data_IF_075388045114
#
_entry.id   IF_075388045114
#
_cell.length_a   1.000
_cell.length_b   1.000
_cell.length_c   1.000
_cell.angle_alpha   90.00
_cell.angle_beta   90.00
_cell.angle_gamma   90.00
#
_symmetry.space_group_name_H-M   'P 1'
#
loop_
_entity.id
_entity.type
_entity.pdbx_description
1 polymer ?
#
# COMPACT_ATOMS: atom_id res chain seq x y z
N UNK A 1 7.72 7.75 34.42
CA UNK A 1 7.08 5.86 34.11
C UNK A 1 7.45 5.96 33.22
N UNK A 2 8.17 4.88 32.59
CA UNK A 2 8.43 4.06 31.74
C UNK A 2 7.22 3.95 30.46
N UNK A 3 6.97 3.89 29.98
CA UNK A 3 5.88 3.37 28.93
C UNK A 3 6.06 2.10 28.37
N UNK A 4 5.42 1.59 28.92
CA UNK A 4 5.72 -0.50 28.71
C UNK A 4 5.43 -0.51 26.85
N UNK A 5 5.13 0.73 26.31
CA UNK A 5 4.87 0.71 24.90
C UNK A 5 6.23 1.33 24.21
N UNK A 6 7.57 1.32 24.48
CA UNK A 6 8.57 1.97 23.78
C UNK A 6 9.72 1.34 24.94
N UNK A 7 10.77 0.93 23.36
CA UNK A 7 11.72 0.77 23.68
C UNK A 7 13.10 1.48 22.84
N UNK A 8 13.88 1.97 24.09
CA UNK A 8 15.03 2.94 23.50
C UNK A 8 16.47 2.34 24.01
N UNK A 9 17.27 2.23 23.31
CA UNK A 9 18.55 2.28 23.29
C UNK A 9 19.44 3.03 22.90
N UNK A 10 19.36 4.03 23.85
CA UNK A 10 19.74 5.45 23.38
C UNK A 10 21.46 5.62 24.58
N UNK A 11 22.12 5.25 24.33
CA UNK A 11 23.18 4.68 25.80
C UNK A 11 24.25 5.78 25.27
N UNK A 12 24.29 6.39 23.93
CA UNK A 12 25.17 7.29 23.32
C UNK A 12 24.63 8.29 22.64
N UNK A 13 24.61 9.91 22.65
CA UNK A 13 23.87 10.32 21.77
C UNK A 13 24.68 10.14 20.27
N UNK A 14 23.39 9.58 19.40
CA UNK A 14 24.06 9.28 18.16
C UNK A 14 25.05 10.57 17.37
N UNK A 15 25.81 10.15 16.56
CA UNK A 15 26.62 11.52 15.94
C UNK A 15 26.01 12.05 14.69
N UNK A 16 24.79 10.58 14.32
CA UNK A 16 24.27 11.28 12.91
C UNK A 16 22.80 11.32 13.15
N UNK A 17 22.36 11.06 13.88
CA UNK A 17 20.55 11.42 14.30
C UNK A 17 20.42 12.43 15.01
N UNK A 18 19.24 12.82 15.49
CA UNK A 18 18.61 13.49 16.75
C UNK A 18 16.96 13.02 16.56
N UNK A 19 17.06 12.93 17.65
CA UNK A 19 15.61 11.84 17.86
C UNK A 19 14.58 12.84 18.83
N UNK A 20 13.14 12.97 18.01
CA UNK A 20 11.43 12.67 19.27
C UNK A 20 10.65 11.67 18.86
N UNK A 21 10.56 11.02 20.01
CA UNK A 21 9.27 9.99 19.96
C UNK A 21 8.05 10.17 21.27
N UNK A 22 7.06 9.75 20.42
CA UNK A 22 5.95 9.77 21.42
C UNK A 22 5.10 9.04 21.22
N UNK A 23 4.32 8.42 22.23
CA UNK A 23 3.19 7.49 21.99
C UNK A 23 2.23 7.64 22.97
N UNK A 24 0.88 7.90 22.65
CA UNK A 24 -0.46 7.89 23.44
C UNK A 24 -1.59 7.12 22.89
N UNK A 25 -2.68 7.18 24.13
CA UNK A 25 -3.48 6.23 23.79
C UNK A 25 -4.83 6.92 23.44
N UNK A 26 -4.46 7.95 22.40
CA UNK A 26 -5.51 8.81 22.45
C UNK A 26 -6.60 9.07 23.76
N UNK A 27 -8.13 9.43 22.88
CA UNK A 27 -9.03 9.89 23.48
C UNK A 27 -9.69 9.56 24.24
N UNK A 28 -10.26 8.58 22.70
CA UNK A 28 -10.87 6.67 22.71
C UNK A 28 -10.79 5.96 23.32
N UNK A 29 -9.63 5.17 23.13
CA UNK A 29 -8.88 4.40 22.89
C UNK A 29 -8.99 3.69 24.55
N UNK A 30 -9.03 2.42 24.77
CA UNK A 30 -8.53 2.24 26.64
C UNK A 30 -7.21 1.45 27.09
N UNK A 31 -6.42 1.06 25.55
CA UNK A 31 -5.48 0.84 25.78
C UNK A 31 -4.40 1.26 24.26
N UNK A 32 -3.68 0.59 24.39
CA UNK A 32 -2.35 1.71 23.37
C UNK A 32 -1.57 0.26 23.12
N UNK A 33 -2.73 -0.26 21.84
CA UNK A 33 -1.53 -0.83 20.92
C UNK A 33 -1.21 -0.86 19.81
N UNK A 34 -0.21 0.29 19.87
CA UNK A 34 1.35 0.99 19.06
C UNK A 34 2.20 0.54 19.87
N UNK A 35 3.16 0.34 19.42
CA UNK A 35 4.80 0.08 19.80
C UNK A 35 5.30 0.88 19.09
N UNK A 36 6.40 1.40 19.80
CA UNK A 36 7.80 1.95 18.88
C UNK A 36 8.50 0.90 19.79
N UNK A 37 9.80 1.12 18.73
CA UNK A 37 11.40 0.76 19.32
C UNK A 37 12.78 1.96 18.52
N UNK A 38 13.41 2.12 19.22
CA UNK A 38 14.45 3.32 18.78
C UNK A 38 15.58 2.95 19.28
N UNK A 39 16.72 3.28 18.02
CA UNK A 39 18.08 2.88 18.91
C UNK A 39 19.02 3.73 18.21
N UNK A 40 20.44 3.89 18.04
CA UNK A 40 21.44 4.82 17.26
C UNK A 40 20.89 4.50 15.96
N UNK A 41 20.57 3.80 15.45
CA UNK A 41 20.31 3.10 14.14
C UNK A 41 19.04 2.21 13.18
N UNK A 42 18.72 2.55 14.29
CA UNK A 42 17.11 1.75 13.96
C UNK A 42 15.71 2.55 14.40
N UNK A 43 14.91 2.64 13.92
CA UNK A 43 13.66 3.50 14.12
C UNK A 43 12.57 2.79 13.37
N UNK A 44 11.55 2.08 14.82
CA UNK A 44 10.60 1.56 13.90
C UNK A 44 9.07 1.56 15.00
N UNK A 45 8.18 1.72 14.08
CA UNK A 45 6.42 2.28 14.74
C UNK A 45 5.78 1.23 14.29
N UNK A 46 5.08 0.62 14.82
CA UNK A 46 3.81 -0.75 14.82
C UNK A 46 2.54 -0.78 15.93
N UNK A 47 1.67 -0.67 14.34
CA UNK A 47 0.80 -0.24 15.04
C UNK A 47 -0.25 -1.86 15.18
N UNK A 48 -0.58 -2.16 16.17
CA UNK A 48 -1.68 -2.90 16.74
C UNK A 48 -2.99 -3.55 16.45
N UNK A 49 -3.27 -4.17 15.93
CA UNK A 49 -4.80 -4.68 15.39
C UNK A 49 -5.20 -6.35 16.01
N UNK A 50 -6.28 -6.58 16.61
CA UNK A 50 -7.07 -7.54 16.60
C UNK A 50 -7.80 -7.36 18.17
N UNK A 51 -8.42 -8.54 18.71
CA UNK A 51 -9.17 -7.80 19.83
C UNK A 51 -8.45 -8.34 21.17
N UNK A 52 -9.26 -7.20 21.83
CA UNK A 52 -8.61 -7.31 23.47
C UNK A 52 -7.45 -6.94 23.95
N UNK A 53 -6.25 -8.04 23.61
CA UNK A 53 -4.71 -7.98 24.11
C UNK A 53 -4.29 -8.37 22.84
N UNK A 54 -4.71 -8.66 21.37
CA UNK A 54 -4.08 -9.79 20.65
C UNK A 54 -3.06 -8.27 19.65
N UNK A 55 -3.74 -7.44 19.30
CA UNK A 55 -2.71 -6.18 18.90
C UNK A 55 -1.79 -5.62 19.53
N UNK A 56 -2.02 -5.26 21.06
CA UNK A 56 -0.63 -5.36 22.08
C UNK A 56 0.26 -6.26 21.64
N UNK A 57 0.48 -7.32 21.87
CA UNK A 57 0.95 -8.43 21.58
C UNK A 57 1.55 -8.49 20.27
N UNK A 58 0.96 -8.25 19.10
CA UNK A 58 1.54 -8.20 18.13
C UNK A 58 2.22 -7.31 17.93
N UNK A 59 2.10 -5.78 18.22
CA UNK A 59 2.99 -5.03 17.65
C UNK A 59 4.28 -4.75 18.82
N UNK A 60 3.79 -5.16 20.02
CA UNK A 60 5.45 -5.44 20.80
C UNK A 60 6.02 -6.85 20.57
N UNK A 61 5.49 -7.62 19.64
CA UNK A 61 6.47 -8.85 19.31
C UNK A 61 7.49 -8.61 18.46
N UNK A 62 6.85 -8.22 17.17
CA UNK A 62 7.43 -7.52 15.84
C UNK A 62 8.48 -6.29 16.31
N UNK A 63 7.83 -5.90 16.68
CA UNK A 63 8.94 -4.25 17.21
C UNK A 63 10.04 -5.16 17.98
N UNK A 64 9.87 -5.99 19.33
CA UNK A 64 10.96 -6.29 19.92
C UNK A 64 11.49 -7.21 18.81
N UNK A 65 11.65 -7.76 17.65
CA UNK A 65 12.18 -8.88 17.11
C UNK A 65 13.28 -8.46 16.20
N UNK A 66 12.89 -7.08 15.89
CA UNK A 66 13.61 -6.27 14.96
C UNK A 66 14.70 -5.52 15.75
N UNK A 67 14.18 -5.51 17.28
CA UNK A 67 14.81 -4.55 18.07
C UNK A 67 16.19 -5.60 18.56
N UNK A 68 15.80 -6.93 18.67
CA UNK A 68 17.00 -7.79 19.54
C UNK A 68 18.44 -7.80 18.50
N UNK A 69 18.34 -7.44 17.14
CA UNK A 69 19.59 -7.41 16.41
C UNK A 69 20.01 -5.83 15.93
N UNK A 70 19.44 -4.64 16.15
CA UNK A 70 19.77 -3.97 16.28
C UNK A 70 20.20 -2.82 15.02
N UNK A 71 21.24 -3.49 14.30
CA UNK A 71 22.12 -3.58 13.23
C UNK A 71 22.20 -4.07 11.75
N UNK A 72 21.48 -3.72 10.58
CA UNK A 72 21.74 -4.42 9.56
C UNK A 72 22.65 -4.00 8.57
N UNK A 73 23.34 -4.79 7.91
CA UNK A 73 24.08 -4.65 6.71
C UNK A 73 23.55 -4.07 5.55
N UNK A 74 22.56 -4.77 4.86
CA UNK A 74 21.78 -4.49 3.79
C UNK A 74 20.24 -4.64 4.11
N UNK A 75 19.58 -3.78 2.87
CA UNK A 75 18.19 -3.84 2.70
C UNK A 75 17.32 -5.38 3.13
N UNK A 76 18.41 -6.71 2.20
CA UNK A 76 17.63 -7.57 2.31
C UNK A 76 17.99 -8.34 3.94
N UNK A 77 18.86 -7.95 4.52
CA UNK A 77 19.30 -8.66 6.06
C UNK A 77 18.00 -8.28 6.81
N UNK A 78 17.30 -6.63 6.70
CA UNK A 78 16.41 -6.26 7.55
C UNK A 78 15.18 -6.65 6.87
N UNK A 79 14.95 -6.88 5.52
CA UNK A 79 13.71 -7.47 5.27
C UNK A 79 13.49 -8.80 5.43
N UNK A 80 14.37 -9.99 5.69
CA UNK A 80 14.64 -11.29 6.41
C UNK A 80 14.20 -10.72 8.01
N UNK A 81 14.31 -10.09 8.73
CA UNK A 81 13.96 -9.89 9.89
C UNK A 81 12.72 -9.27 10.20
N UNK A 82 12.20 -8.78 9.32
CA UNK A 82 10.53 -8.37 9.32
C UNK A 82 9.51 -9.89 9.08
N UNK A 83 10.40 -10.38 8.20
CA UNK A 83 9.79 -11.92 7.84
C UNK A 83 9.71 -13.08 8.70
N UNK A 84 10.70 -12.28 9.87
CA UNK A 84 11.26 -13.76 11.22
C UNK A 84 9.82 -13.18 12.21
N UNK A 85 10.04 -12.25 12.24
CA UNK A 85 8.91 -10.80 12.67
C UNK A 85 7.59 -11.29 12.81
N UNK A 86 7.22 -11.34 11.19
CA UNK A 86 5.74 -12.12 11.05
C UNK A 86 5.67 -13.43 11.66
N UNK A 87 6.74 -14.56 11.38
CA UNK A 87 6.61 -15.81 11.83
C UNK A 87 6.53 -15.61 13.38
N UNK A 88 7.37 -15.04 13.99
CA UNK A 88 7.05 -14.48 15.53
C UNK A 88 5.75 -14.57 16.30
N UNK A 89 5.33 -13.64 15.35
CA UNK A 89 3.68 -13.08 15.59
C UNK A 89 2.36 -14.19 15.47
N UNK A 90 2.94 -14.68 14.42
CA UNK A 90 2.04 -15.68 14.33
C UNK A 90 2.19 -17.38 15.14
N UNK A 91 3.05 -17.22 15.28
CA UNK A 91 3.65 -18.87 16.32
C UNK A 91 2.90 -18.45 17.38
N UNK A 92 3.26 -17.11 18.03
CA UNK A 92 2.12 -16.73 19.43
C UNK A 92 0.98 -16.70 19.18
N UNK A 93 0.33 -16.51 18.06
CA UNK A 93 -1.20 -16.54 17.65
C UNK A 93 -1.71 -18.14 17.47
N UNK A 94 -0.81 -18.75 17.26
CA UNK A 94 -1.04 -20.38 16.99
C UNK A 94 -1.02 -20.67 18.47
N UNK A 95 -0.14 -20.26 19.77
CA UNK A 95 -0.07 -21.12 20.81
C UNK A 95 -0.87 -20.41 21.81
N UNK A 96 -2.18 -19.58 21.63
CA UNK A 96 -2.81 -19.07 22.90
C UNK A 96 -3.82 -18.39 21.77
N UNK A 97 -4.90 -19.17 22.18
CA UNK A 97 -6.49 -18.71 21.55
C UNK A 97 -6.88 -17.81 21.55
N UNK A 98 -6.77 -16.88 22.58
CA UNK A 98 -6.86 -15.71 23.18
C UNK A 98 -6.50 -14.52 22.32
N UNK A 99 -5.04 -14.68 21.33
CA UNK A 99 -4.34 -14.08 20.34
C UNK A 99 -4.94 -14.15 19.03
N UNK A 100 -5.99 -15.41 18.48
CA UNK A 100 -5.82 -15.58 17.80
C UNK A 100 -6.77 -14.51 16.81
N UNK A 101 -6.16 -14.15 15.15
CA UNK A 101 -6.71 -13.43 14.50
C UNK A 101 -5.61 -12.03 14.76
N UNK A 102 -4.79 -11.68 16.00
CA UNK A 102 -3.95 -10.58 16.01
C UNK A 102 -2.55 -11.00 14.67
N UNK A 103 -2.80 -9.23 14.95
CA UNK A 103 -1.70 -8.74 13.87
C UNK A 103 -0.96 -7.67 13.72
N UNK A 104 -0.06 -7.27 13.18
CA UNK A 104 0.19 -5.60 12.81
C UNK A 104 0.76 -5.03 11.97
N UNK A 105 0.63 -3.88 11.64
CA UNK A 105 1.28 -2.90 10.75
C UNK A 105 2.67 -3.00 10.82
N UNK A 106 3.45 -2.48 10.65
CA UNK A 106 4.97 -1.90 10.74
C UNK A 106 5.71 -0.67 9.44
N UNK A 107 6.12 -0.11 9.66
CA UNK A 107 7.01 1.14 8.98
C UNK A 107 8.38 1.18 10.27
N UNK A 108 9.87 1.21 9.13
CA UNK A 108 10.99 1.45 10.57
C UNK A 108 11.71 1.69 9.19
N UNK A 109 13.22 2.36 9.60
CA UNK A 109 13.87 2.79 9.08
C UNK A 109 15.50 2.16 9.75
N UNK A 110 16.41 1.50 8.92
CA UNK A 110 17.78 1.73 9.73
C UNK A 110 18.95 2.21 9.00
N UNK A 111 19.77 2.17 9.13
CA UNK A 111 21.45 2.50 8.76
C UNK A 111 21.42 1.18 8.28
N UNK A 112 22.14 1.72 6.88
CA UNK A 112 22.68 0.29 6.22
C UNK A 112 24.28 0.60 5.51
N UNK A 113 24.59 -0.42 5.11
CA UNK A 113 25.74 0.17 4.08
C UNK A 113 25.15 0.03 2.75
N UNK A 114 25.29 1.06 2.00
CA UNK A 114 24.66 1.61 0.65
C UNK A 114 25.02 0.21 -0.53
N UNK A 115 23.73 -0.03 -0.93
CA UNK A 115 23.99 -0.96 -1.89
C UNK A 115 25.19 -0.26 -3.96
N UNK A 116 24.78 0.98 -3.63
CA UNK A 116 25.74 1.89 -4.76
C UNK A 116 26.25 3.39 -4.41
N UNK A 117 27.59 3.16 -4.53
CA UNK A 117 28.32 4.16 -4.14
C UNK A 117 28.83 4.32 -2.97
N UNK A 118 28.79 5.28 -1.75
CA UNK A 118 29.00 5.56 -0.60
C UNK A 118 28.68 6.59 0.40
N UNK A 119 27.35 6.96 -0.30
CA UNK A 119 26.69 7.61 0.40
C UNK A 119 25.86 7.04 1.52
N UNK A 120 26.02 7.52 3.00
CA UNK A 120 25.11 7.22 3.81
C UNK A 120 23.57 6.75 3.31
N UNK A 121 22.98 5.54 4.19
CA UNK A 121 21.70 4.65 3.59
C UNK A 121 21.05 4.50 4.65
N UNK A 122 19.71 5.19 4.61
CA UNK A 122 18.74 4.02 5.09
C UNK A 122 17.82 3.38 4.22
N UNK A 123 17.87 1.94 5.32
CA UNK A 123 16.70 0.65 4.34
C UNK A 123 15.54 1.15 4.93
N UNK A 124 14.64 1.02 4.29
CA UNK A 124 13.23 1.53 5.09
C UNK A 124 12.26 -0.11 4.80
N UNK A 125 11.25 0.02 5.23
CA UNK A 125 10.18 -1.05 5.02
C UNK A 125 9.12 -0.60 5.68
N UNK A 126 7.85 -1.32 4.98
CA UNK A 126 6.47 -1.04 5.31
C UNK A 126 5.84 -2.11 4.98
N UNK A 127 4.76 -2.23 6.06
CA UNK A 127 3.63 -3.67 5.94
C UNK A 127 2.57 -2.63 6.94
N UNK A 128 1.79 -2.55 5.92
CA UNK A 128 0.59 -1.99 6.48
C UNK A 128 0.05 0.02 6.36
N UNK A 129 -0.73 0.36 6.91
CA UNK A 129 -0.76 2.23 6.58
C UNK A 129 0.01 2.69 7.82
N UNK A 130 0.63 2.30 8.60
CA UNK A 130 1.39 2.99 9.43
C UNK A 130 2.35 3.90 8.57
N UNK A 131 2.96 4.82 8.08
CA UNK A 131 3.38 6.02 7.16
C UNK A 131 4.75 6.68 7.62
N UNK A 132 5.81 6.64 6.60
CA UNK A 132 6.91 7.11 6.50
C UNK A 132 6.84 8.58 5.80
N UNK A 133 7.09 9.68 6.13
CA UNK A 133 7.18 10.93 5.50
C UNK A 133 8.61 11.40 5.63
N UNK A 134 9.33 12.21 4.67
CA UNK A 134 10.39 12.69 4.38
C UNK A 134 10.44 14.11 4.20
N UNK A 135 10.94 15.38 4.83
CA UNK A 135 11.18 16.18 4.72
C UNK A 135 12.86 16.29 4.14
N UNK A 136 13.02 16.82 2.84
CA UNK A 136 14.62 17.28 2.26
C UNK A 136 14.24 18.02 1.38
N UNK A 137 15.69 19.15 2.10
CA UNK A 137 15.39 20.03 1.21
C UNK A 137 14.19 20.95 0.67
N UNK A 138 13.01 21.37 2.00
CA UNK A 138 12.03 21.94 1.76
C UNK A 138 11.26 21.40 0.92
N UNK A 139 11.58 20.05 0.42
CA UNK A 139 10.27 19.30 -0.35
C UNK A 139 9.73 18.35 0.65
N UNK A 140 8.68 18.39 1.14
CA UNK A 140 8.04 17.10 2.07
C UNK A 140 7.19 16.31 0.85
N UNK A 141 7.64 14.67 1.42
CA UNK A 141 6.68 13.83 0.71
C UNK A 141 6.12 12.24 1.87
N UNK A 142 5.53 11.86 1.68
CA UNK A 142 5.17 11.05 1.70
C UNK A 142 5.89 9.76 1.17
N UNK A 143 6.74 8.67 2.12
CA UNK A 143 7.61 7.62 1.09
C UNK A 143 7.09 6.12 1.09
N UNK A 144 6.07 5.93 2.00
CA UNK A 144 5.49 4.53 1.96
C UNK A 144 4.34 4.74 1.37
N UNK A 145 4.24 3.41 0.60
CA UNK A 145 2.58 3.79 0.07
C UNK A 145 1.96 2.97 1.25
N UNK A 146 0.26 3.28 1.39
CA UNK A 146 -0.10 2.44 2.75
C UNK A 146 -1.16 1.38 1.99
N UNK A 147 -1.16 0.10 2.88
CA UNK A 147 -1.51 -1.13 2.14
C UNK A 147 -3.11 -1.39 2.89
N UNK A 148 -3.70 -0.44 2.10
CA UNK A 148 -5.55 -0.71 2.60
C UNK A 148 -6.13 -0.62 1.16
N UNK A 149 -7.45 -0.87 1.32
CA UNK A 149 -8.31 -1.35 0.03
C UNK A 149 -8.35 0.09 -0.50
N UNK A 150 -8.35 1.26 0.29
CA UNK A 150 -8.60 2.49 -0.26
C UNK A 150 -7.52 3.29 -1.23
N UNK A 151 -6.43 2.93 -0.68
CA UNK A 151 -5.31 2.99 -1.56
C UNK A 151 -5.10 1.62 -2.47
N UNK A 152 -5.37 1.17 -2.47
CA UNK A 152 -5.38 -0.32 -3.73
C UNK A 152 -6.39 0.60 -4.83
N UNK A 153 -7.57 0.90 -4.46
CA UNK A 153 -9.03 1.61 -5.64
C UNK A 153 -8.35 2.66 -6.14
N UNK A 154 -7.64 3.60 -5.40
CA UNK A 154 -6.98 4.79 -5.83
C UNK A 154 -6.11 4.42 -6.77
N UNK A 155 -5.06 3.68 -7.17
CA UNK A 155 -4.08 3.18 -7.74
C UNK A 155 -4.80 2.51 -8.89
N UNK A 156 -5.64 2.20 -8.67
CA UNK A 156 -6.64 1.43 -9.91
C UNK A 156 -7.43 2.15 -10.73
N UNK A 157 -7.86 3.71 -9.99
CA UNK A 157 -8.08 4.86 -10.34
C UNK A 157 -9.88 4.73 -10.38
N UNK A 158 -9.95 4.06 -9.25
CA UNK A 158 -12.03 4.14 -8.89
C UNK A 158 -12.26 4.69 -8.09
N UNK A 159 -11.17 5.46 -6.86
CA UNK A 159 -11.65 6.76 -6.56
C UNK A 159 -10.44 7.54 -6.71
N UNK A 160 -10.49 8.80 -6.45
CA UNK A 160 -9.74 10.58 -6.36
C UNK A 160 -9.25 10.26 -4.95
N UNK A 161 -7.89 10.88 -4.69
CA UNK A 161 -7.42 10.79 -3.76
C UNK A 161 -8.64 11.41 -2.26
N UNK A 162 -8.98 12.62 -2.82
CA UNK A 162 -9.96 13.14 -1.88
C UNK A 162 -11.25 12.04 -1.17
N UNK A 163 -11.38 11.50 -2.52
CA UNK A 163 -12.97 10.39 -1.93
C UNK A 163 -12.17 8.58 -1.20
N UNK A 164 -10.77 8.58 -1.31
CA UNK A 164 -10.32 7.69 -0.04
C UNK A 164 -10.32 8.43 0.92
N UNK A 165 -9.90 9.70 1.18
CA UNK A 165 -9.80 10.49 2.66
C UNK A 165 -11.03 10.04 3.53
N UNK A 166 -12.38 10.29 2.45
CA UNK A 166 -13.66 9.95 3.15
C UNK A 166 -14.47 8.96 3.02
N UNK A 167 -13.72 7.83 2.40
CA UNK A 167 -14.35 6.57 2.30
C UNK A 167 -14.79 5.61 3.20
N UNK A 168 -16.01 4.99 3.56
CA UNK A 168 -16.56 3.99 4.93
C UNK A 168 -15.51 3.08 5.01
N UNK A 169 -14.45 2.86 4.25
CA UNK A 169 -13.41 1.52 4.16
C UNK A 169 -11.90 1.76 4.07
N UNK A 170 -12.00 3.18 4.49
CA UNK A 170 -10.07 3.49 4.39
C UNK A 170 -9.77 2.60 5.82
N UNK A 171 -9.96 2.27 6.52
CA UNK A 171 -9.31 1.60 7.59
C UNK A 171 -8.99 -0.04 7.23
N UNK A 172 -9.44 -0.56 6.32
CA UNK A 172 -9.29 -1.50 5.75
C UNK A 172 -7.97 -2.16 5.48
N UNK A 173 -7.19 -2.92 5.98
CA UNK A 173 -5.53 -3.21 5.96
C UNK A 173 -5.80 -4.19 4.86
N UNK A 174 -5.32 -4.34 3.94
CA UNK A 174 -4.87 -5.31 2.78
C UNK A 174 -3.52 -6.31 3.22
N UNK A 175 -2.43 -5.43 3.70
CA UNK A 175 -1.29 -6.32 4.27
C UNK A 175 -1.14 -6.18 5.69
N UNK A 176 -0.09 -7.58 6.19
CA UNK A 176 0.10 -7.19 7.75
C UNK A 176 0.41 -7.88 8.44
N UNK A 177 2.02 -7.60 9.46
CA UNK A 177 2.44 -9.24 9.63
C UNK A 177 1.54 -9.87 10.92
N UNK A 178 1.46 -10.99 11.13
CA UNK A 178 0.95 -12.40 11.95
C UNK A 178 -0.13 -12.69 11.19
N UNK A 179 -0.90 -12.19 10.11
CA UNK A 179 -2.18 -12.55 9.15
C UNK A 179 -1.37 -13.75 8.36
N UNK A 180 -0.65 -13.59 7.01
CA UNK A 180 -0.33 -14.28 6.25
C UNK A 180 0.56 -15.33 6.33
N UNK A 181 0.72 -16.42 5.84
CA UNK A 181 2.14 -17.14 6.54
C UNK A 181 3.35 -16.46 5.43
N UNK A 182 2.58 -16.18 4.32
CA UNK A 182 4.30 -15.02 3.64
C UNK A 182 3.71 -13.63 3.67
N UNK A 183 5.00 -13.03 4.77
CA UNK A 183 4.38 -11.80 4.36
C UNK A 183 4.79 -10.62 3.68
N UNK A 184 4.09 -10.29 2.60
CA UNK A 184 4.72 -9.21 1.69
C UNK A 184 4.82 -7.83 1.86
N UNK A 185 6.08 -7.51 2.30
CA UNK A 185 6.58 -6.32 3.07
C UNK A 185 7.55 -5.94 1.73
N UNK A 186 7.20 -4.10 1.46
CA UNK A 186 8.12 -3.25 0.53
C UNK A 186 9.10 -2.91 1.25
N UNK A 187 10.37 -3.21 0.69
CA UNK A 187 11.41 -2.83 1.33
C UNK A 187 12.52 -2.36 0.56
N UNK A 188 13.43 -0.53 0.58
CA UNK A 188 13.55 -0.45 -0.54
C UNK A 188 15.43 0.58 0.24
N UNK A 189 15.78 1.06 -0.50
CA UNK A 189 17.22 2.09 -0.28
C UNK A 189 16.91 3.28 -0.12
N UNK A 190 16.97 4.01 0.74
CA UNK A 190 17.08 5.70 0.13
C UNK A 190 18.10 6.50 1.08
N UNK A 191 19.23 7.05 -0.25
CA UNK A 191 20.08 8.05 0.89
C UNK A 191 19.78 8.78 1.43
N UNK A 192 20.46 9.17 2.61
CA UNK A 192 20.33 10.74 3.42
C UNK A 192 21.23 11.72 2.70
N UNK A 193 20.45 13.05 3.19
CA UNK A 193 21.31 13.88 3.57
C UNK A 193 21.37 15.14 4.75
N UNK A 194 22.74 15.26 5.03
CA UNK A 194 22.36 16.36 6.35
C UNK A 194 20.97 17.06 6.19
N UNK A 195 20.66 17.74 7.26
CA UNK A 195 19.49 18.19 7.72
C UNK A 195 17.70 17.72 6.82
N UNK A 196 17.96 16.41 6.37
CA UNK A 196 16.70 15.88 6.08
C UNK A 196 16.01 14.97 7.75
N UNK A 197 15.02 14.85 7.30
CA UNK A 197 13.36 14.86 8.63
C UNK A 197 12.83 13.83 8.20
N UNK A 198 12.81 12.96 9.08
CA UNK A 198 11.90 11.82 8.83
C UNK A 198 10.53 11.78 9.74
N UNK A 199 9.87 11.62 9.91
CA UNK A 199 8.53 10.45 10.03
C UNK A 199 8.00 9.63 10.50
N UNK A 200 7.99 9.26 11.24
CA UNK A 200 7.27 7.67 11.05
C UNK A 200 6.08 8.01 12.59
N UNK A 201 4.90 7.34 11.73
CA UNK A 201 4.02 7.18 12.70
C UNK A 201 2.73 6.59 11.89
N UNK A 202 1.99 5.89 13.47
CA UNK A 202 0.60 5.15 13.22
C UNK A 202 -0.72 6.09 11.86
N UNK A 203 -1.51 5.86 12.31
CA UNK A 203 -2.58 6.06 11.35
C UNK A 203 -3.35 7.28 12.29
N UNK A 204 -3.18 6.56 13.79
CA UNK A 204 -3.74 8.04 14.42
C UNK A 204 -3.15 8.92 14.55
N UNK A 205 -1.83 9.16 13.59
CA UNK A 205 -1.36 11.01 13.58
C UNK A 205 -2.52 11.17 11.99
N UNK A 206 -2.18 10.34 11.06
CA UNK A 206 -2.53 10.44 9.55
C UNK A 206 -3.78 10.80 9.26
N UNK A 207 -4.88 9.95 10.25
CA UNK A 207 -5.89 10.06 10.11
C UNK A 207 -6.80 11.59 10.50
N UNK A 208 -5.75 11.75 11.81
CA UNK A 208 -6.22 13.08 12.40
C UNK A 208 -5.92 14.31 11.68
N UNK A 209 -4.85 14.39 11.66
CA UNK A 209 -4.06 15.73 10.92
C UNK A 209 -3.44 15.57 9.83
N UNK A 210 -3.72 16.98 8.99
CA UNK A 210 -3.21 16.78 7.51
C UNK A 210 -1.90 16.78 7.02
N UNK A 211 -1.61 16.06 6.20
CA UNK A 211 -0.21 15.79 5.77
C UNK A 211 -0.16 18.12 5.28
N UNK A 212 -0.41 18.66 4.96
CA UNK A 212 0.18 20.21 5.40
C UNK A 212 0.33 20.64 7.02
N UNK A 213 -0.53 20.17 7.80
CA UNK A 213 -0.28 20.79 8.91
C UNK A 213 1.06 20.05 9.79
N UNK A 214 0.87 18.43 9.46
CA UNK A 214 2.42 17.95 9.30
C UNK A 214 3.77 18.57 9.09
N UNK A 215 3.66 19.09 7.72
CA UNK A 215 4.35 19.40 7.13
C UNK A 215 4.93 20.78 8.13
N UNK A 216 3.84 21.94 8.19
CA UNK A 216 4.07 22.67 8.69
C UNK A 216 4.89 22.70 10.43
N UNK A 217 4.24 21.81 10.99
CA UNK A 217 5.51 21.88 12.29
C UNK A 217 6.67 21.20 11.82
N UNK A 218 6.86 20.07 11.48
CA UNK A 218 8.06 19.75 10.70
C UNK A 218 8.89 20.93 9.88
N UNK A 219 8.60 21.46 9.35
CA UNK A 219 9.30 23.18 8.93
C UNK A 219 9.96 24.00 10.13
N UNK A 220 8.75 24.27 10.86
CA UNK A 220 9.00 24.94 12.05
C UNK A 220 8.90 24.90 13.27
N UNK A 221 9.41 23.95 13.98
CA UNK A 221 9.89 22.79 15.13
C UNK A 221 11.26 22.75 14.45
N UNK A 222 12.05 23.47 15.18
CA UNK A 222 13.60 22.63 15.12
C UNK A 222 13.72 21.60 15.99
N UNK A 223 13.35 21.25 17.32
CA UNK A 223 13.48 20.26 18.40
C UNK A 223 12.73 19.14 17.51
N UNK A 224 13.12 17.87 17.49
CA UNK A 224 12.03 16.74 17.18
C UNK A 224 11.61 15.75 18.24
N UNK A 225 11.86 16.09 18.97
CA UNK A 225 10.73 15.80 20.43
C UNK A 225 9.75 16.87 20.75
N UNK A 226 10.09 17.80 20.71
CA UNK A 226 8.85 18.98 20.66
C UNK A 226 7.92 18.76 19.29
N UNK A 227 8.52 18.49 18.08
CA UNK A 227 7.56 18.41 16.66
C UNK A 227 6.82 17.13 17.40
N UNK A 228 7.36 16.37 17.57
CA UNK A 228 6.88 15.36 18.08
C UNK A 228 5.43 14.98 18.81
N UNK A 229 5.84 15.78 20.22
CA UNK A 229 5.18 15.96 20.89
C UNK A 229 3.26 16.98 20.11
N UNK A 230 4.49 17.86 20.09
CA UNK A 230 3.15 18.97 19.74
C UNK A 230 2.10 18.01 18.10
N UNK A 231 2.59 16.86 17.22
CA UNK A 231 2.09 16.64 16.01
C UNK A 231 1.04 15.86 17.13
N UNK A 232 1.30 14.50 18.05
CA UNK A 232 0.11 14.06 19.19
C UNK A 232 -0.76 15.16 19.75
N UNK A 233 -0.16 16.11 20.29
CA UNK A 233 -1.18 17.03 21.08
C UNK A 233 -2.43 17.56 20.06
N UNK A 234 -1.58 17.56 18.74
CA UNK A 234 -3.15 17.82 17.64
C UNK A 234 -3.60 17.08 16.99
N UNK A 235 -3.32 15.82 16.77
CA UNK A 235 -3.72 14.54 16.34
C UNK A 235 -5.00 14.56 17.98
N UNK A 236 -4.89 14.50 18.81
CA UNK A 236 -5.34 14.62 19.92
C UNK A 236 -6.22 15.84 20.20
N UNK A 237 -6.50 17.06 20.09
CA UNK A 237 -7.11 18.08 19.73
C UNK A 237 -8.05 17.73 18.63
N UNK A 238 -7.96 16.83 17.28
CA UNK A 238 -8.72 17.08 16.36
C UNK A 238 -9.62 15.72 16.32
N UNK A 239 -9.38 14.86 17.53
CA UNK A 239 -10.18 13.84 18.22
C UNK A 239 -9.81 13.04 18.93
N UNK A 240 -8.15 12.30 18.93
CA UNK A 240 -7.99 11.56 19.13
C UNK A 240 -8.13 9.95 19.36
N UNK A 241 -9.12 10.11 18.44
CA UNK A 241 -9.87 8.92 17.63
C UNK A 241 -8.80 7.16 18.30
N UNK A 242 -7.39 7.57 17.98
CA UNK A 242 -6.96 5.88 17.65
C UNK A 242 -5.69 6.01 18.94
N UNK A 243 -5.08 5.13 18.92
CA UNK A 243 -3.50 5.44 19.36
C UNK A 243 -2.68 6.39 18.72
N UNK A 244 -1.51 6.77 19.19
CA UNK A 244 -1.11 8.18 18.41
C UNK A 244 0.33 7.56 18.71
N UNK A 245 1.33 7.22 17.41
CA UNK A 245 2.79 6.90 17.47
C UNK A 245 3.51 7.77 16.82
N UNK A 246 4.31 8.60 17.18
CA UNK A 246 5.01 9.19 16.22
C UNK A 246 6.43 9.28 16.50
N UNK A 247 7.78 8.95 15.69
CA UNK A 247 8.79 8.76 15.69
C UNK A 247 9.64 10.14 14.67
N UNK A 248 10.11 10.82 15.40
CA UNK A 248 10.80 11.91 14.07
C UNK A 248 12.35 12.01 14.58
N UNK A 249 12.91 11.21 13.04
CA UNK A 249 14.29 11.15 12.81
C UNK A 249 15.04 12.51 12.19
N UNK A 250 15.99 13.13 12.98
CA UNK A 250 17.20 14.47 12.09
C UNK A 250 18.02 13.64 11.50
N UNK A 251 18.47 13.98 10.22
CA UNK A 251 20.02 13.35 9.69
C UNK A 251 20.78 14.51 10.75
N UNK A 252 21.98 14.48 11.55
CA UNK A 252 22.79 15.36 11.66
C UNK A 252 24.10 15.40 10.62
N UNK A 253 24.49 14.54 10.28
CA UNK A 253 25.54 13.84 9.53
C UNK A 253 25.16 13.26 8.29
N UNK A 254 25.60 14.06 6.90
CA UNK A 254 24.97 12.79 5.85
C UNK A 254 25.61 13.65 4.38
N UNK A 255 26.06 13.62 3.21
CA UNK A 255 26.33 14.02 1.85
C UNK A 255 25.77 15.47 1.79
N UNK A 256 26.56 16.53 1.87
CA UNK A 256 25.76 17.93 1.35
C UNK A 256 25.39 17.62 -0.23
N UNK A 257 24.54 17.17 -0.54
CA UNK A 257 23.81 17.23 -1.95
C UNK A 257 22.86 18.21 -2.17
N UNK A 258 22.53 18.82 -2.72
CA UNK A 258 21.92 20.04 -3.69
C UNK A 258 20.35 18.83 -4.22
N UNK A 259 20.61 18.10 -4.41
CA UNK A 259 19.12 17.30 -4.72
C UNK A 259 18.46 16.91 -3.90
N UNK A 260 16.76 16.97 -3.76
CA UNK A 260 16.29 16.30 -2.33
C UNK A 260 16.27 14.77 -2.84
N UNK A 261 15.94 13.79 -1.54
CA UNK A 261 16.04 12.23 -1.40
C UNK A 261 15.36 11.99 -1.67
N UNK A 262 14.74 11.44 -3.42
CA UNK A 262 13.83 10.83 -3.73
C UNK A 262 13.85 9.24 -3.87
N UNK A 263 13.29 8.29 -3.22
CA UNK A 263 13.22 6.95 -3.31
C UNK A 263 11.40 6.54 -4.06
N UNK A 264 11.25 6.05 -5.19
CA UNK A 264 9.85 5.23 -4.84
C UNK A 264 10.27 3.83 -5.02
N UNK A 265 8.86 3.02 -4.45
CA UNK A 265 8.94 1.55 -3.96
C UNK A 265 9.32 0.78 -4.91
N UNK A 266 10.82 0.74 -5.01
CA UNK A 266 10.98 -0.43 -6.17
C UNK A 266 10.40 -1.60 -5.62
N UNK A 267 9.38 -1.96 -6.31
CA UNK A 267 8.28 -3.02 -6.42
C UNK A 267 9.08 -4.01 -6.78
N UNK A 268 9.37 -5.03 -6.23
CA UNK A 268 10.12 -6.28 -6.65
C UNK A 268 8.91 -7.11 -7.19
N UNK A 269 8.54 -7.85 -8.41
CA UNK A 269 7.39 -8.38 -9.40
C UNK A 269 7.32 -9.65 -7.81
N UNK A 270 6.77 -9.71 -7.43
CA UNK A 270 6.92 -10.81 -6.36
C UNK A 270 5.46 -12.06 -7.25
N UNK A 271 5.77 -13.08 -7.78
CA UNK A 271 5.18 -13.94 -8.72
C UNK A 271 3.38 -13.90 -8.33
N UNK A 272 2.69 -13.64 -8.67
CA UNK A 272 1.33 -13.68 -8.23
C UNK A 272 0.76 -14.63 -7.92
N UNK A 273 0.79 -15.29 -6.85
CA UNK A 273 0.49 -16.82 -6.76
C UNK A 273 -1.08 -16.02 -5.87
N UNK A 274 -2.13 -16.01 -6.29
CA UNK A 274 -3.72 -15.94 -6.22
C UNK A 274 -3.24 -16.87 -4.87
N UNK A 275 -3.66 -16.09 -3.74
CA UNK A 275 -4.36 -16.59 -2.30
C UNK A 275 -5.63 -16.47 -2.34
N UNK A 276 -6.48 -17.60 -2.48
CA UNK A 276 -8.33 -17.72 -2.22
C UNK A 276 -8.57 -16.84 -0.74
N UNK A 277 -8.82 -15.87 -0.38
CA UNK A 277 -8.78 -15.47 0.71
C UNK A 277 -10.37 -16.82 1.22
N UNK A 278 -10.04 -17.86 2.16
CA UNK A 278 -10.88 -18.64 2.99
C UNK A 278 -11.47 -17.93 4.29
N UNK A 279 -12.83 -17.07 4.18
CA UNK A 279 -13.18 -16.16 5.31
C UNK A 279 -13.92 -18.21 5.80
N UNK A 280 -12.79 -18.14 7.15
CA UNK A 280 -13.54 -19.49 8.12
C UNK A 280 -14.40 -18.67 9.32
N UNK A 281 -15.46 -18.67 8.97
CA UNK A 281 -16.97 -18.37 10.09
C UNK A 281 -17.07 -19.44 10.98
N UNK A 282 -16.06 -18.98 12.02
CA UNK A 282 -16.32 -19.76 13.32
C UNK A 282 -17.02 -19.42 13.86
N UNK A 283 -18.93 -19.68 14.09
CA UNK A 283 -19.62 -19.09 14.67
C UNK A 283 -19.16 -19.37 16.61
N UNK A 284 -19.30 -18.56 16.73
CA UNK A 284 -19.27 -18.12 18.60
C UNK A 284 -20.97 -18.04 18.72
N UNK A 285 -20.88 -19.30 19.59
CA UNK A 285 -22.47 -19.34 20.56
C UNK A 285 -22.41 -18.41 21.29
N UNK A 286 -23.66 -17.39 20.87
CA UNK A 286 -23.38 -16.43 21.78
C UNK A 286 -25.02 -16.72 22.66
N UNK A 287 -24.53 -16.43 23.69
CA UNK A 287 -25.57 -16.77 25.09
C UNK A 287 -26.59 -16.06 25.06
N UNK A 288 -28.25 -16.33 25.37
CA UNK A 288 -29.31 -15.44 25.53
C UNK A 288 -30.02 -14.84 24.11
N UNK A 289 -30.51 -15.23 23.51
CA UNK A 289 -31.07 -14.65 22.68
C UNK A 289 -32.72 -14.48 22.95
N UNK A 290 -33.40 -13.29 22.88
CA UNK A 290 -34.59 -13.42 23.28
C UNK A 290 -35.77 -13.75 22.51
N UNK A 291 -36.41 -14.83 23.15
CA UNK A 291 -37.67 -15.73 22.97
C UNK A 291 -38.38 -14.39 21.59
N UNK A 292 -38.45 -15.34 20.32
CA UNK A 292 -39.27 -14.78 19.01
C UNK A 292 -38.62 -14.87 18.10
N UNK A 293 -37.49 -15.54 17.37
CA UNK A 293 -36.95 -15.76 16.38
C UNK A 293 -37.02 -16.95 15.89
N UNK A 294 -37.80 -17.30 15.27
CA UNK A 294 -38.08 -18.30 14.08
C UNK A 294 -36.32 -18.71 13.80
N UNK A 295 -36.21 -20.11 14.60
CA UNK A 295 -35.36 -21.28 14.20
C UNK A 295 -35.24 -21.76 12.80
N UNK A 296 -34.08 -21.32 11.73
CA UNK A 296 -33.78 -22.04 10.56
C UNK A 296 -33.33 -23.10 10.65
N UNK A 297 -33.87 -24.16 10.71
CA UNK A 297 -33.36 -25.60 11.43
C UNK A 297 -32.73 -25.90 9.74
N UNK A 298 -31.04 -26.31 9.89
CA UNK A 298 -30.37 -26.12 8.93
C UNK A 298 -30.52 -28.08 9.01
N UNK A 299 -31.50 -28.37 8.02
CA UNK A 299 -31.70 -29.53 7.49
C UNK A 299 -31.11 -29.77 6.33
N UNK A 300 -29.98 -31.15 5.66
CA UNK A 300 -29.30 -31.52 4.84
C UNK A 300 -29.91 -30.37 3.39
N UNK A 301 -31.46 -30.77 3.25
CA UNK A 301 -32.00 -30.24 2.16
C UNK A 301 -32.15 -28.46 2.02
N UNK A 302 -31.83 -28.01 3.30
CA UNK A 302 -32.09 -26.73 3.29
C UNK A 302 -30.61 -26.07 2.82
N UNK A 303 -29.22 -26.87 2.86
CA UNK A 303 -28.11 -27.05 2.98
C UNK A 303 -27.82 -26.97 1.48
N UNK A 304 -28.29 -27.71 0.84
CA UNK A 304 -28.19 -28.05 -0.40
C UNK A 304 -29.22 -26.93 -1.17
N UNK A 305 -30.18 -26.19 -0.90
CA UNK A 305 -30.39 -25.06 -1.80
C UNK A 305 -30.18 -24.48 -1.75
N UNK A 306 -28.81 -23.83 -0.45
CA UNK A 306 -28.42 -22.59 -0.18
C UNK A 306 -26.92 -22.76 -0.84
N UNK A 307 -26.37 -24.04 -1.25
CA UNK A 307 -25.26 -24.45 -1.97
C UNK A 307 -25.91 -23.88 -3.49
N UNK A 308 -26.84 -24.18 -3.90
CA UNK A 308 -27.51 -24.62 -5.43
C UNK A 308 -27.53 -22.57 -5.76
N UNK A 309 -28.63 -21.97 -4.71
CA UNK A 309 -28.79 -20.79 -4.68
C UNK A 309 -27.14 -19.90 -5.16
N UNK A 310 -26.44 -20.25 -4.12
CA UNK A 310 -24.82 -19.73 -4.42
C UNK A 310 -24.13 -19.80 -5.76
N UNK A 311 -24.18 -21.55 -5.83
CA UNK A 311 -23.67 -21.39 -7.41
C UNK A 311 -24.55 -20.82 -8.65
N UNK A 312 -25.59 -20.88 -8.55
CA UNK A 312 -26.34 -19.88 -9.51
C UNK A 312 -25.74 -18.34 -9.46
N UNK A 313 -26.15 -17.63 -8.34
CA UNK A 313 -25.59 -16.46 -8.18
C UNK A 313 -23.81 -16.46 -8.69
N UNK A 314 -23.25 -16.84 -8.52
CA UNK A 314 -21.64 -17.06 -8.94
C UNK A 314 -22.07 -17.22 -10.44
N UNK A 315 -22.61 -18.10 -11.01
CA UNK A 315 -22.60 -18.17 -13.04
C UNK A 315 -23.19 -16.84 -13.32
N UNK A 316 -24.23 -16.26 -12.35
CA UNK A 316 -24.56 -15.01 -13.04
C UNK A 316 -24.11 -13.55 -13.00
N UNK A 317 -22.83 -13.81 -12.01
CA UNK A 317 -22.34 -12.41 -11.16
C UNK A 317 -20.99 -12.69 -12.70
N UNK A 318 -20.80 -14.30 -13.17
CA UNK A 318 -19.45 -14.64 -13.70
C UNK A 318 -20.05 -14.05 -15.05
N UNK A 319 -21.28 -14.54 -15.69
CA UNK A 319 -21.94 -13.83 -17.21
C UNK A 319 -21.98 -12.64 -16.86
N UNK A 320 -22.21 -11.32 -15.99
CA UNK A 320 -21.97 -10.11 -16.10
C UNK A 320 -20.45 -9.49 -16.13
N UNK A 321 -19.96 -9.98 -15.54
CA UNK A 321 -18.61 -9.67 -15.62
C UNK A 321 -17.96 -10.01 -16.45
N UNK A 322 -17.78 -11.11 -17.60
CA UNK A 322 -17.79 -11.50 -18.39
C UNK A 322 -18.01 -10.51 -20.03
N UNK A 323 -19.65 -10.40 -19.81
CA UNK A 323 -20.37 -9.05 -20.70
C UNK A 323 -19.98 -7.85 -20.41
N UNK A 324 -19.65 -6.99 -19.01
CA UNK A 324 -18.87 -6.09 -18.55
C UNK A 324 -17.45 -6.03 -19.15
N UNK A 325 -16.61 -7.35 -19.12
CA UNK A 325 -15.38 -7.11 -19.82
C UNK A 325 -14.64 -6.78 -21.56
N UNK A 326 -15.89 -7.19 -21.72
CA UNK A 326 -16.27 -7.30 -23.23
C UNK A 326 -17.17 -6.56 -24.17
N UNK A 327 -18.04 -5.82 -23.60
CA UNK A 327 -18.90 -4.56 -23.99
C UNK A 327 -17.91 -3.28 -24.67
N UNK A 328 -17.08 -3.54 -24.99
CA UNK A 328 -16.21 -1.97 -25.81
C UNK A 328 -15.38 -3.23 -26.34
N UNK A 329 -15.35 -1.80 -27.29
CA UNK A 329 -13.60 -1.93 -28.36
C UNK A 329 -12.92 -0.63 -28.53
N UNK A 330 -11.57 -1.04 -28.35
CA UNK A 330 -10.45 -0.23 -28.64
C UNK A 330 -9.73 -0.29 -29.61
N UNK A 331 -9.13 0.67 -29.88
CA UNK A 331 -8.09 0.75 -31.14
C UNK A 331 -6.04 0.81 -29.95
N UNK A 332 -5.54 0.13 -30.76
CA UNK A 332 -3.77 -0.31 -30.13
C UNK A 332 -2.79 -0.42 -31.34
N UNK A 333 -1.70 -0.39 -30.90
CA UNK A 333 -1.08 -0.95 -31.73
C UNK A 333 -0.56 -2.15 -31.42
N UNK A 334 -0.21 -2.98 -32.36
CA UNK A 334 -0.08 -4.50 -31.94
C UNK A 334 1.66 -4.74 -31.01
N UNK A 335 1.43 -5.11 -29.65
CA UNK A 335 2.96 -5.42 -28.59
C UNK A 335 3.58 -6.35 -29.14
N UNK A 336 4.30 -6.69 -29.94
CA UNK A 336 5.16 -7.83 -30.60
C UNK A 336 6.67 -7.59 -29.65
N UNK A 337 6.93 -7.93 -28.66
CA UNK A 337 7.96 -7.89 -28.33
C UNK A 337 8.67 -6.20 -27.98
N UNK A 338 10.08 -6.88 -28.57
CA UNK A 338 10.88 -5.07 -29.18
C UNK A 338 10.51 -4.40 -30.35
N UNK A 339 9.49 -4.34 -31.29
CA UNK A 339 9.20 -4.01 -31.96
C UNK A 339 8.60 -2.43 -31.55
N UNK A 340 9.42 -1.45 -32.82
CA UNK A 340 8.99 -0.06 -32.56
C UNK A 340 7.72 -0.14 -33.21
N UNK A 341 7.21 1.03 -32.44
CA UNK A 341 5.32 1.76 -32.59
C UNK A 341 5.44 1.69 -34.34
N UNK A 342 6.62 2.28 -34.80
CA UNK A 342 6.74 2.73 -36.11
C UNK A 342 6.72 1.64 -37.57
N UNK A 343 6.73 0.79 -36.61
CA UNK A 343 6.81 -0.88 -37.20
C UNK A 343 5.99 -1.65 -37.02
N UNK A 344 5.13 -1.49 -36.05
CA UNK A 344 3.49 -2.23 -35.51
C UNK A 344 2.35 -1.66 -36.32
N UNK A 345 1.60 -2.96 -36.63
CA UNK A 345 0.03 -2.80 -36.84
C UNK A 345 -0.61 -1.88 -36.03
N UNK A 346 -1.40 -1.38 -36.56
CA UNK A 346 -3.10 -1.32 -35.82
C UNK A 346 -4.03 -2.26 -36.04
N UNK A 347 -4.76 -2.40 -34.51
CA UNK A 347 -5.57 -3.49 -34.13
C UNK A 347 -6.62 -3.32 -33.37
N UNK A 348 -8.00 -3.47 -33.43
CA UNK A 348 -8.96 -3.17 -33.08
C UNK A 348 -9.47 -4.64 -32.33
N UNK A 349 -8.98 -4.26 -30.75
CA UNK A 349 -9.32 -5.39 -29.42
C UNK A 349 -10.56 -4.92 -29.07
N UNK A 350 -11.41 -6.50 -29.06
CA UNK A 350 -12.46 -6.34 -27.99
C UNK A 350 -12.66 -6.07 -26.93
N UNK A 351 -13.02 -5.76 -25.79
CA UNK A 351 -12.83 -5.51 -24.18
C UNK A 351 -12.17 -4.55 -23.97
N UNK A 352 -11.60 -4.01 -22.64
CA UNK A 352 -11.28 -3.26 -21.65
C UNK A 352 -9.82 -2.98 -22.19
N UNK A 353 -9.48 -1.99 -21.91
CA UNK A 353 -8.03 -1.86 -22.14
C UNK A 353 -6.73 -2.09 -21.27
N UNK A 354 -7.27 -2.31 -20.26
CA UNK A 354 -6.77 -3.50 -19.08
C UNK A 354 -7.22 -4.93 -18.82
N UNK A 355 -7.13 -6.01 -18.15
CA UNK A 355 -7.48 -7.48 -18.30
C UNK A 355 -8.07 -7.21 -17.23
N UNK A 356 -9.62 -7.70 -17.08
CA UNK A 356 -10.40 -7.80 -16.22
C UNK A 356 -10.70 -9.41 -15.35
N UNK A 357 -10.13 -9.86 -14.44
CA UNK A 357 -9.92 -11.06 -13.79
C UNK A 357 -9.10 -12.09 -14.81
N UNK A 358 -9.78 -12.86 -15.29
CA UNK A 358 -8.78 -13.80 -16.44
C UNK A 358 -9.55 -13.69 -18.00
N UNK A 359 -9.94 -12.48 -17.82
CA UNK A 359 -10.34 -11.72 -19.47
C UNK A 359 -9.43 -10.86 -20.03
N UNK A 360 -8.48 -11.08 -20.84
CA UNK A 360 -7.66 -10.21 -21.35
C UNK A 360 -8.51 -9.81 -23.28
N UNK A 361 -8.53 -8.83 -23.41
CA UNK A 361 -8.56 -8.24 -24.69
C UNK A 361 -8.30 -9.29 -25.85
N UNK A 362 -9.18 -9.78 -26.81
CA UNK A 362 -9.22 -10.29 -27.88
C UNK A 362 -8.76 -9.40 -29.36
N UNK A 363 -7.91 -9.58 -30.12
CA UNK A 363 -8.09 -9.09 -31.11
C UNK A 363 -9.18 -9.24 -32.47
N UNK A 364 -9.83 -8.70 -32.28
CA UNK A 364 -11.45 -8.63 -33.58
C UNK A 364 -10.61 -8.32 -35.01
N UNK A 365 -10.13 -7.28 -35.15
CA UNK A 365 -9.68 -6.72 -36.79
C UNK A 365 -8.56 -6.25 -36.72
N UNK A 366 -7.75 -6.61 -37.60
CA UNK A 366 -6.13 -6.22 -38.20
C UNK A 366 -6.28 -5.45 -39.57
N UNK A 367 -5.91 -4.17 -39.09
CA UNK A 367 -5.69 -3.03 -40.68
C UNK A 367 -3.78 -2.76 -40.75
N UNK A 368 -3.76 -2.78 -41.77
CA UNK A 368 -2.77 -3.09 -42.99
C UNK A 368 -1.97 -1.56 -42.41
N UNK A 369 -2.11 -0.64 -41.38
CA UNK A 369 -1.80 0.65 -41.37
C UNK A 369 -0.70 0.13 -40.50
N UNK A 370 0.30 0.98 -40.59
CA UNK A 370 1.67 0.77 -40.00
C UNK A 370 1.82 1.90 -39.26
N UNK A 371 2.48 2.21 -38.22
CA UNK A 371 2.68 3.29 -37.41
C UNK A 371 3.37 4.61 -37.96
N UNK A 372 4.54 4.12 -38.74
CA UNK A 372 5.41 4.74 -40.04
C UNK A 372 4.33 5.75 -40.89
N UNK A 373 3.04 5.00 -40.69
CA UNK A 373 2.07 6.04 -42.23
C UNK A 373 1.12 6.64 -41.54
N UNK A 374 1.59 7.09 -40.25
CA UNK A 374 0.93 8.19 -39.00
C UNK A 374 1.44 9.27 -38.84
N UNK A 375 1.10 10.68 -38.54
CA UNK A 375 1.72 11.70 -37.95
C UNK A 375 1.99 11.29 -36.53
N UNK A 376 2.56 12.38 -35.80
CA UNK A 376 3.34 12.26 -34.77
C UNK A 376 1.74 12.15 -33.81
N UNK A 377 0.95 12.84 -34.22
CA UNK A 377 -0.54 14.08 -33.08
C UNK A 377 -1.33 12.29 -33.51
N UNK A 378 -1.35 11.34 -34.11
CA UNK A 378 -2.33 10.49 -34.54
C UNK A 378 -1.82 9.18 -34.04
N UNK A 379 -0.34 8.99 -33.94
CA UNK A 379 0.26 8.08 -32.98
C UNK A 379 0.47 8.08 -31.56
N UNK A 380 -0.05 9.54 -31.09
CA UNK A 380 -0.09 9.96 -29.70
C UNK A 380 -2.18 9.58 -29.08
N UNK A 381 -2.49 9.99 -30.25
CA UNK A 381 -4.27 9.67 -29.73
C UNK A 381 -4.18 8.06 -29.72
N UNK A 382 -3.86 7.02 -30.46
CA UNK A 382 -3.68 5.67 -30.62
C UNK A 382 -2.77 5.18 -29.38
N UNK A 383 -2.17 5.45 -28.80
CA UNK A 383 -1.38 5.30 -27.81
C UNK A 383 -2.22 5.74 -26.34
N UNK A 384 -3.62 6.12 -26.52
CA UNK A 384 -4.35 6.54 -25.88
C UNK A 384 -5.21 5.62 -25.32
N UNK A 385 -5.08 4.40 -26.59
CA UNK A 385 -6.19 3.62 -26.94
C UNK A 385 -7.07 4.13 -26.61
N UNK A 386 -8.01 4.88 -28.02
CA UNK A 386 -9.49 5.54 -27.98
C UNK A 386 -10.24 4.18 -27.87
N UNK A 387 -11.36 4.48 -27.29
CA UNK A 387 -12.52 3.33 -26.78
C UNK A 387 -14.17 3.80 -27.53
N UNK A 388 -14.46 2.54 -27.86
CA UNK A 388 -15.70 2.85 -28.94
C UNK A 388 -16.48 2.07 -28.49
N UNK A 389 -18.24 2.13 -28.42
CA UNK A 389 -19.31 1.20 -27.69
C UNK A 389 -19.35 0.38 -28.92
N UNK A 390 -18.77 0.17 -30.32
CA UNK A 390 -19.58 -0.82 -31.39
C UNK A 390 -18.23 -0.87 -32.32
N UNK A 391 -17.76 -2.62 -32.81
CA UNK A 391 -16.90 -2.48 -33.35
C UNK A 391 -16.83 -1.63 -35.32
N UNK A 392 -18.09 -1.41 -35.03
CA UNK A 392 -18.93 -0.59 -36.64
C UNK A 392 -18.02 1.16 -36.29
N UNK A 393 -17.97 1.27 -35.18
CA UNK A 393 -17.21 2.78 -35.07
C UNK A 393 -16.15 2.92 -34.59
N UNK A 394 -15.56 1.47 -34.26
CA UNK A 394 -13.76 1.00 -34.11
C UNK A 394 -13.40 1.12 -35.71
N UNK A 395 -14.12 0.96 -36.35
CA UNK A 395 -13.92 0.24 -38.16
C UNK A 395 -13.83 1.72 -38.71
N UNK A 396 -14.44 2.51 -38.48
CA UNK A 396 -15.29 3.53 -39.66
C UNK A 396 -14.03 4.29 -39.28
N UNK A 397 -13.48 4.64 -37.58
CA UNK A 397 -12.59 5.44 -37.24
C UNK A 397 -10.80 4.85 -37.93
N UNK A 398 -10.49 3.51 -38.50
CA UNK A 398 -9.53 3.40 -38.93
C UNK A 398 -10.03 3.85 -40.35
N UNK A 399 -11.15 2.89 -41.48
CA UNK A 399 -11.29 3.77 -42.35
C UNK A 399 -10.82 5.33 -42.85
N UNK A 400 -11.50 6.39 -41.63
CA UNK A 400 -11.25 7.65 -41.91
C UNK A 400 -9.49 7.45 -41.82
N UNK A 401 -8.65 7.18 -40.67
CA UNK A 401 -7.84 7.07 -40.91
C UNK A 401 -6.74 6.59 -42.40
N UNK A 402 -7.47 5.76 -42.78
CA UNK A 402 -6.80 5.00 -43.85
C UNK A 402 -6.95 5.86 -45.19
N UNK A 403 -8.32 6.67 -45.10
CA UNK A 403 -8.90 7.68 -46.59
C UNK A 403 -7.34 8.82 -46.04
N UNK A 404 -7.02 9.36 -44.97
CA UNK A 404 -6.40 10.44 -44.81
C UNK A 404 -4.78 10.23 -45.29
N UNK A 405 -4.48 8.42 -44.82
CA UNK A 405 -3.28 8.08 -45.14
C UNK A 405 -3.21 8.10 -47.08
N UNK A 406 -4.05 7.56 -47.48
CA UNK A 406 -4.18 7.33 -48.77
C UNK A 406 -4.11 9.03 -49.37
N UNK A 407 -5.15 9.97 -49.16
CA UNK A 407 -4.86 11.48 -49.64
C UNK A 407 -3.63 11.89 -49.78
N UNK A 408 -2.89 12.02 -48.57
CA UNK A 408 -1.72 12.14 -48.19
C UNK A 408 -0.55 11.61 -49.43
N UNK A 409 -0.61 10.35 -49.25
CA UNK A 409 0.51 9.62 -50.50
C UNK A 409 0.32 9.52 -51.56
N UNK A 410 -0.74 10.51 -52.50
CA UNK A 410 -1.00 11.39 -53.23
C UNK A 410 -1.19 12.68 -53.91
N UNK A 411 -0.99 13.54 -52.92
CA UNK A 411 -0.56 14.43 -52.66
C UNK A 411 1.38 14.88 -53.12
N UNK A 412 1.92 13.67 -52.42
CA UNK A 412 3.35 14.09 -52.23
C UNK A 412 3.83 12.89 -53.94
#
# INVERSE_FOLDING_TARGET
>A
MSDDRIIADLKTPSSSFDLGFVTDVGKIRKMNQDFLAVSNSLFIVADGMGGHRGGEAASEIAAKKLFEKQTYSTVQSFRDQVIEANTAVRAKAETNSELEGMGTTLCGITLVEPSIGNTETLAVANIGDSRIYLLSQGKFSQITEDHSLVEEMRREGKITEKEAESHPHRNIITRALGIDVEANVDCWEIPIHKDDRFLLCTDGLSNEVSAAEIRHILEKVDSPQEAAEQLVRLANSNGGNDNITVVIVDVKEGDESTTPSTASPISVPTPHQTSSFSFSTTSRSLGNRPEGATEWETTPENIRKLIVTALVMLLIIGVFIGRYARDNYFVSFEQVGDTSIENSQILIYQGRTSSILWFDPTVEERRPILGRDLDERTVEEIKQKPQFETLQEASKYLDALQEEITEKQNEN
#
